data_IF_161224501721
#
_entry.id   IF_161224501721
#
_cell.length_a   1.000
_cell.length_b   1.000
_cell.length_c   1.000
_cell.angle_alpha   90.00
_cell.angle_beta   90.00
_cell.angle_gamma   90.00
#
_symmetry.space_group_name_H-M   'P 1'
#
loop_
_entity.id
_entity.type
_entity.pdbx_description
1 polymer ?
#
# COMPACT_ATOMS: atom_id res chain seq x y z
N UNK A 1 -0.95 17.31 -3.28
CA UNK A 1 -0.91 15.97 -2.57
C UNK A 1 0.54 15.50 -2.32
N UNK A 2 0.89 15.46 -1.04
CA UNK A 2 2.53 15.07 -0.89
C UNK A 2 2.89 13.81 -1.24
N UNK A 3 3.96 13.14 -1.64
CA UNK A 3 4.06 11.59 -2.16
C UNK A 3 4.81 10.75 -0.78
N UNK A 4 5.08 11.47 0.44
CA UNK A 4 4.68 10.79 1.65
C UNK A 4 3.74 10.74 2.24
N UNK A 5 2.59 11.27 2.37
CA UNK A 5 1.37 11.15 2.79
C UNK A 5 0.51 9.77 2.49
N UNK A 6 0.66 9.92 0.64
CA UNK A 6 0.02 9.04 -0.04
C UNK A 6 0.75 7.82 0.27
N UNK A 7 1.81 7.20 0.57
CA UNK A 7 2.66 6.41 0.54
C UNK A 7 1.35 5.71 2.24
N UNK A 8 1.31 6.72 3.60
CA UNK A 8 1.40 6.27 4.83
C UNK A 8 0.13 6.35 4.89
N UNK A 9 -1.07 6.77 3.86
CA UNK A 9 -2.32 6.81 3.61
C UNK A 9 -3.05 5.08 2.91
N UNK A 10 -2.19 5.07 2.12
CA UNK A 10 -1.87 3.75 1.29
C UNK A 10 -1.59 2.13 2.57
N UNK A 11 -0.89 2.72 3.11
CA UNK A 11 -0.09 1.49 4.17
C UNK A 11 -0.90 1.44 5.44
N UNK A 12 -1.71 2.38 5.78
CA UNK A 12 -2.81 2.77 6.67
C UNK A 12 -4.39 1.56 6.28
N UNK A 13 -4.79 2.45 4.79
CA UNK A 13 -5.83 1.32 4.29
C UNK A 13 -5.36 0.16 4.04
N UNK A 14 -4.00 0.04 4.07
CA UNK A 14 -3.91 -1.85 3.87
C UNK A 14 -4.40 -2.59 5.12
N UNK A 15 -3.64 -1.96 6.05
CA UNK A 15 -3.39 -2.57 7.94
C UNK A 15 -4.62 -2.52 8.44
N UNK A 16 -5.69 -1.34 8.10
CA UNK A 16 -6.87 -1.17 8.68
C UNK A 16 -7.82 -1.86 7.89
N UNK A 17 -7.49 -1.70 6.73
CA UNK A 17 -9.06 -2.19 5.84
C UNK A 17 -9.06 -0.05 5.05
N UNK A 18 -10.10 -0.26 4.90
CA UNK A 18 -10.98 0.71 3.98
C UNK A 18 -12.00 0.35 3.21
N UNK A 19 -13.11 1.19 3.26
CA UNK A 19 -14.69 0.87 2.64
C UNK A 19 -14.66 2.35 1.46
N UNK A 20 -14.42 2.43 0.36
CA UNK A 20 -14.65 3.32 -0.64
C UNK A 20 -15.20 2.53 -1.55
N UNK A 21 -15.88 3.88 -2.25
CA UNK A 21 -17.08 3.51 -3.56
C UNK A 21 -16.17 2.46 -4.68
N UNK A 22 -15.07 2.56 -4.40
CA UNK A 22 -13.81 1.62 -5.57
C UNK A 22 -14.03 0.24 -5.09
N UNK A 23 -14.45 -0.67 -3.39
CA UNK A 23 -14.48 -1.46 -3.85
C UNK A 23 -14.25 -1.48 -1.55
N UNK A 24 -14.01 -2.90 -1.05
CA UNK A 24 -13.35 -3.30 -0.04
C UNK A 24 -12.17 -3.80 0.36
N UNK A 25 -11.67 -2.81 0.92
CA UNK A 25 -10.16 -3.28 0.94
C UNK A 25 -10.50 -4.06 2.55
N UNK A 26 -9.88 -5.22 2.63
CA UNK A 26 -9.64 -5.80 3.80
C UNK A 26 -8.82 -5.65 4.61
N UNK A 27 -8.76 -5.17 6.10
CA UNK A 27 -7.68 -5.11 7.21
C UNK A 27 -7.30 -6.59 7.39
N UNK A 28 -5.47 -6.29 7.04
CA UNK A 28 -4.66 -7.33 6.78
C UNK A 28 -3.42 -7.16 8.42
N UNK A 29 -3.73 -6.43 8.80
CA UNK A 29 -2.67 -6.08 10.32
C UNK A 29 -2.54 -7.50 10.67
N UNK A 30 -3.74 -8.21 11.03
CA UNK A 30 -3.58 -9.42 11.49
C UNK A 30 -2.59 -10.46 10.48
N UNK A 31 -2.41 -9.62 9.71
CA UNK A 31 -1.53 -11.08 8.79
C UNK A 31 0.07 -10.42 8.34
N UNK A 32 -0.20 -9.24 8.51
CA UNK A 32 0.93 -8.32 7.79
C UNK A 32 1.50 -7.16 8.87
N UNK A 33 2.72 -6.81 9.04
CA UNK A 33 2.70 -5.79 9.55
C UNK A 33 3.21 -4.59 8.62
N UNK A 34 3.49 -3.33 9.31
CA UNK A 34 4.06 -2.22 8.21
C UNK A 34 5.21 -2.10 7.54
N UNK A 35 6.18 -3.04 8.30
CA UNK A 35 7.11 -3.68 7.49
C UNK A 35 6.99 -4.22 6.36
N UNK A 36 6.24 -5.19 6.53
CA UNK A 36 6.43 -5.76 5.19
C UNK A 36 5.24 -5.97 3.56
N UNK A 37 4.18 -4.71 4.42
CA UNK A 37 3.28 -3.54 3.34
C UNK A 37 4.62 -2.50 2.50
N UNK A 38 5.24 -2.47 3.53
CA UNK A 38 6.27 -1.32 3.42
C UNK A 38 7.37 -2.01 2.23
N UNK A 39 7.73 -3.25 1.94
CA UNK A 39 8.84 -4.27 1.59
C UNK A 39 7.72 -4.53 0.14
N UNK A 40 6.68 -4.71 -0.02
CA UNK A 40 5.78 -5.23 -1.01
C UNK A 40 5.24 -3.48 -1.68
N UNK A 41 5.31 -2.49 -1.33
CA UNK A 41 5.49 -1.06 -1.70
C UNK A 41 6.36 -1.06 -2.93
N UNK A 42 7.67 -0.99 -2.41
CA UNK A 42 8.85 -1.04 -2.70
C UNK A 42 9.03 -2.12 -3.99
N UNK A 43 8.84 -3.55 -3.52
CA UNK A 43 8.53 -4.24 -4.80
C UNK A 43 8.10 -4.17 -6.24
N UNK A 44 6.49 -3.76 -5.66
CA UNK A 44 5.88 -3.10 -6.72
C UNK A 44 6.05 -1.57 -7.14
N UNK A 45 6.76 -0.94 -6.91
CA UNK A 45 7.81 0.39 -7.38
C UNK A 45 8.69 -0.23 -7.78
N UNK A 46 9.65 -1.33 -7.75
CA UNK A 46 10.86 -1.66 -8.81
C UNK A 46 10.07 -2.05 -9.52
N UNK A 47 8.99 -3.11 -10.02
CA UNK A 47 8.68 -3.52 -10.92
C UNK A 47 8.19 -2.67 -12.21
N UNK A 48 7.52 -1.47 -11.40
CA UNK A 48 6.81 -0.54 -12.59
C UNK A 48 8.23 0.54 -12.90
N UNK A 49 8.86 0.65 -11.93
CA UNK A 49 9.98 1.57 -12.89
C UNK A 49 10.67 1.07 -13.47
N UNK A 50 10.81 -0.53 -13.56
CA UNK A 50 11.05 -1.05 -14.75
C UNK A 50 10.61 -1.11 -16.24
N UNK A 51 9.09 -1.14 -15.85
CA UNK A 51 8.02 -1.12 -17.30
C UNK A 51 8.43 -0.02 -18.24
N UNK A 52 8.91 1.65 -17.63
CA UNK A 52 8.95 2.72 -17.79
C UNK A 52 10.44 3.07 -18.59
N UNK A 53 10.70 2.09 -18.83
CA UNK A 53 12.90 2.14 -19.63
C UNK A 53 12.33 1.42 -21.53
#
# INVERSE_FOLDING_TARGET
>A
MNLFGMKTELINSVLDGDSDQGGVMPALKSTLSKADVNDIFEYIKSINGRVMK
#
